data_IF_633036529000
#
_entry.id   IF_633036529000
#
_cell.length_a   1.000
_cell.length_b   1.000
_cell.length_c   1.000
_cell.angle_alpha   90.00
_cell.angle_beta   90.00
_cell.angle_gamma   90.00
#
_symmetry.space_group_name_H-M   'P 1'
#
loop_
_entity.id
_entity.type
_entity.pdbx_description
1 polymer ?
#
# COMPACT_ATOMS: atom_id res chain seq x y z
N UNK A 1 9.93 -22.02 -15.28
CA UNK A 1 8.94 -21.05 -14.46
C UNK A 1 9.76 -21.03 -12.83
N UNK A 2 10.11 -19.37 -12.82
CA UNK A 2 10.63 -19.06 -11.60
C UNK A 2 9.84 -18.73 -10.97
N UNK A 3 10.04 -19.40 -9.60
CA UNK A 3 9.48 -19.10 -8.38
C UNK A 3 9.52 -17.51 -8.12
N UNK A 4 8.76 -16.73 -8.03
CA UNK A 4 8.76 -15.10 -7.71
C UNK A 4 9.11 -15.52 -6.14
N UNK A 5 10.23 -15.52 -6.29
CA UNK A 5 10.58 -15.69 -3.89
C UNK A 5 9.79 -14.30 -3.95
N UNK A 6 9.46 -13.89 -3.61
CA UNK A 6 8.82 -12.46 -3.00
C UNK A 6 9.33 -12.23 -1.60
N UNK A 7 10.65 -11.63 -1.87
CA UNK A 7 11.42 -10.67 -0.80
C UNK A 7 10.07 -9.91 0.12
N UNK A 8 10.93 -9.99 1.32
CA UNK A 8 9.84 -8.85 1.98
C UNK A 8 9.97 -7.60 2.32
N UNK A 9 11.10 -7.56 1.25
CA UNK A 9 11.52 -5.58 0.71
C UNK A 9 10.68 -5.51 -0.97
N UNK A 10 9.67 -6.24 -1.58
CA UNK A 10 9.05 -5.82 -2.61
C UNK A 10 8.51 -4.74 -2.77
N UNK A 11 7.63 -3.98 -1.38
CA UNK A 11 7.24 -2.62 -1.46
C UNK A 11 7.86 -1.75 -0.47
N UNK A 12 7.63 -0.57 -1.10
CA UNK A 12 8.08 0.58 -0.40
C UNK A 12 6.63 1.52 -0.39
N UNK A 13 5.94 1.77 1.14
CA UNK A 13 4.77 2.26 1.04
C UNK A 13 4.99 4.05 1.39
N UNK A 14 4.34 4.47 0.92
CA UNK A 14 4.37 6.21 1.15
C UNK A 14 2.81 6.81 1.54
N UNK A 15 2.79 7.32 2.56
CA UNK A 15 1.14 8.22 2.34
C UNK A 15 0.92 9.48 1.22
N UNK A 16 -0.06 8.98 0.72
CA UNK A 16 -0.80 9.82 -0.08
C UNK A 16 -1.16 10.36 0.14
N UNK A 17 -1.44 11.42 1.76
CA UNK A 17 -1.86 12.44 1.55
C UNK A 17 -1.17 13.71 1.76
N UNK A 18 0.36 13.16 2.60
CA UNK A 18 1.92 14.05 2.18
C UNK A 18 2.80 13.76 2.20
N UNK A 19 2.75 12.42 1.09
CA UNK A 19 4.22 11.56 0.66
C UNK A 19 4.79 10.94 1.24
N UNK A 20 5.03 11.27 2.48
CA UNK A 20 6.18 10.82 3.52
C UNK A 20 6.07 9.47 3.38
N UNK A 21 7.39 8.82 3.40
CA UNK A 21 7.45 7.10 3.62
C UNK A 21 6.69 7.04 5.23
N UNK A 22 5.98 5.73 4.75
CA UNK A 22 5.06 5.09 5.95
C UNK A 22 6.29 4.46 6.93
N UNK A 23 6.29 4.52 8.13
CA UNK A 23 6.94 3.65 9.04
C UNK A 23 5.93 2.91 9.79
N UNK A 24 6.61 1.27 10.32
CA UNK A 24 6.05 1.07 11.22
C UNK A 24 6.14 1.14 12.51
N UNK A 25 4.77 1.44 13.02
CA UNK A 25 4.60 1.73 15.07
C UNK A 25 4.45 0.86 15.16
N UNK A 26 4.31 0.80 16.81
CA UNK A 26 4.07 -0.45 17.76
C UNK A 26 3.15 0.79 18.66
N UNK A 27 1.72 -0.07 18.11
CA UNK A 27 0.36 0.35 19.22
C UNK A 27 -0.03 -0.56 20.46
N UNK A 28 -0.73 0.12 20.94
CA UNK A 28 -1.53 -1.05 21.78
C UNK A 28 -2.29 -2.07 21.51
N UNK A 29 -2.48 -2.52 20.50
CA UNK A 29 -3.14 -3.59 19.62
C UNK A 29 -2.23 -3.98 18.53
N UNK A 30 -1.25 -3.55 18.66
CA UNK A 30 -0.27 -4.51 17.53
C UNK A 30 0.99 -3.27 16.96
N UNK A 31 1.53 -3.54 15.93
CA UNK A 31 2.12 -3.12 14.84
C UNK A 31 1.01 -2.51 13.23
N UNK A 32 1.50 -1.40 13.29
CA UNK A 32 0.91 -0.56 11.80
C UNK A 32 1.76 0.29 11.40
N UNK A 33 1.45 0.69 9.98
CA UNK A 33 1.76 1.72 9.36
C UNK A 33 1.51 2.99 9.84
N UNK A 34 2.25 3.78 10.36
CA UNK A 34 1.63 4.94 10.78
C UNK A 34 2.66 6.25 9.72
N UNK A 35 2.34 7.77 9.58
CA UNK A 35 2.84 8.43 9.10
C UNK A 35 3.77 9.06 9.77
N UNK A 36 5.21 9.52 10.03
CA UNK A 36 5.79 10.01 10.71
C UNK A 36 5.10 11.93 11.22
N UNK A 37 4.91 12.29 10.06
CA UNK A 37 4.24 13.80 9.85
C UNK A 37 3.20 13.87 11.15
N UNK A 38 2.79 12.71 12.01
CA UNK A 38 2.18 12.75 13.17
C UNK A 38 2.47 14.27 14.04
N UNK A 39 1.48 15.13 14.67
CA UNK A 39 0.09 15.09 14.15
C UNK A 39 -0.33 15.87 13.14
N UNK A 40 -0.05 16.23 12.22
CA UNK A 40 -0.23 17.08 11.19
C UNK A 40 -0.87 16.33 10.11
N UNK A 41 -0.35 14.93 10.02
CA UNK A 41 -0.71 13.88 9.13
C UNK A 41 -1.42 12.79 9.78
N UNK A 42 -2.64 12.26 10.05
CA UNK A 42 -3.53 11.03 10.43
C UNK A 42 -3.03 9.65 9.95
N UNK A 43 -2.74 9.19 9.13
CA UNK A 43 -2.65 8.65 7.87
C UNK A 43 -2.27 7.35 8.60
N UNK A 44 -2.75 6.44 8.74
CA UNK A 44 -2.57 4.66 9.43
C UNK A 44 -3.18 3.90 8.76
N UNK A 45 -2.32 2.76 9.10
CA UNK A 45 -2.70 1.50 7.73
C UNK A 45 -2.42 0.64 8.62
N UNK A 46 -3.25 -0.86 8.62
CA UNK A 46 -2.97 -2.06 9.72
C UNK A 46 -1.79 -2.90 9.11
N UNK A 47 -1.27 -3.66 9.42
CA UNK A 47 -0.07 -4.66 8.98
C UNK A 47 -0.38 -5.30 8.26
N UNK A 48 -1.85 -5.74 8.54
CA UNK A 48 -2.36 -6.82 7.31
C UNK A 48 -2.49 -6.27 5.93
N UNK A 49 -2.67 -5.19 5.79
CA UNK A 49 -2.83 -4.37 4.81
C UNK A 49 -1.72 -4.85 3.53
N UNK A 50 -0.78 -4.99 3.92
CA UNK A 50 0.77 -4.84 3.43
C UNK A 50 0.36 -6.00 2.50
N UNK A 51 -0.09 -7.00 3.15
CA UNK A 51 -0.32 -8.50 2.67
C UNK A 51 -1.25 -8.38 1.64
N UNK A 52 -2.36 -7.38 1.68
CA UNK A 52 -3.28 -7.94 0.63
C UNK A 52 -2.98 -6.82 -0.75
N UNK A 53 -1.57 -5.74 -0.42
CA UNK A 53 -1.40 -4.94 -1.11
C UNK A 53 -0.46 -5.84 -2.18
N UNK A 54 0.86 -6.73 -1.52
CA UNK A 54 1.24 -8.03 -1.97
C UNK A 54 0.73 -8.58 -2.92
N UNK A 55 -0.44 -9.42 -2.41
CA UNK A 55 -1.42 -10.59 -3.38
C UNK A 55 -1.63 -9.72 -4.76
N UNK A 56 -2.76 -8.56 -4.57
CA UNK A 56 -3.22 -7.65 -5.41
C UNK A 56 -2.13 -7.67 -6.57
N UNK A 57 -0.80 -7.61 -6.44
CA UNK A 57 0.74 -6.64 -7.18
C UNK A 57 0.88 -8.67 -7.74
N UNK A 58 1.08 -9.72 -7.41
CA UNK A 58 1.19 -10.97 -7.73
C UNK A 58 0.13 -11.30 -8.33
N UNK A 59 -1.11 -11.28 -8.29
CA UNK A 59 -1.87 -11.29 -9.13
C UNK A 59 -2.30 -10.72 -10.68
N UNK A 60 -1.62 -9.60 -10.67
CA UNK A 60 -1.54 -8.58 -11.65
C UNK A 60 -0.42 -8.91 -12.71
N UNK A 61 0.55 -9.53 -12.02
CA UNK A 61 2.30 -9.81 -12.79
C UNK A 61 1.39 -11.55 -13.08
N UNK A 62 1.01 -12.24 -12.24
CA UNK A 62 0.97 -13.65 -13.01
C UNK A 62 -0.10 -13.68 -14.10
N UNK A 63 -1.19 -12.75 -14.15
CA UNK A 63 -2.00 -12.60 -15.38
C UNK A 63 -1.43 -11.86 -16.54
N UNK A 64 -0.49 -11.61 -16.35
CA UNK A 64 0.44 -10.75 -17.52
C UNK A 64 1.64 -9.93 -16.92
N UNK A 65 2.59 -10.91 -17.02
CA UNK A 65 4.02 -10.80 -16.62
C UNK A 65 4.76 -9.46 -16.99
N UNK A 66 4.53 -8.85 -18.66
CA UNK A 66 4.74 -7.83 -19.41
C UNK A 66 3.72 -6.52 -18.41
N UNK A 67 2.83 -6.25 -17.55
CA UNK A 67 1.92 -5.16 -16.92
C UNK A 67 3.56 -4.24 -16.60
N UNK A 68 3.19 -2.90 -16.91
CA UNK A 68 3.29 -1.96 -16.54
C UNK A 68 2.22 -1.74 -15.37
N UNK A 69 2.38 -1.53 -14.23
CA UNK A 69 1.76 -1.00 -13.13
C UNK A 69 1.85 0.42 -12.85
N UNK A 70 2.41 1.37 -13.04
CA UNK A 70 2.73 2.68 -13.04
C UNK A 70 1.41 3.20 -13.07
N UNK A 71 1.28 3.77 -12.40
CA UNK A 71 -0.19 4.82 -12.43
C UNK A 71 -1.48 3.65 -11.75
N UNK A 72 -1.32 2.55 -11.56
CA UNK A 72 -2.31 1.47 -11.32
C UNK A 72 -2.54 2.17 -10.20
N UNK A 73 -4.57 2.16 -10.23
CA UNK A 73 -4.74 2.14 -8.67
C UNK A 73 -5.84 1.18 -8.33
N UNK A 74 -6.13 0.67 -7.19
CA UNK A 74 -7.14 -0.14 -6.52
C UNK A 74 -7.17 0.29 -5.14
N UNK A 75 -8.58 -0.13 -5.15
CA UNK A 75 -9.16 0.51 -3.61
C UNK A 75 -9.24 -1.08 -2.43
N UNK A 76 -9.12 -0.83 -1.32
CA UNK A 76 -9.43 -2.41 -0.33
C UNK A 76 -9.84 -1.74 0.75
N UNK A 77 -10.89 -2.36 1.43
CA UNK A 77 -12.36 -2.41 2.14
C UNK A 77 -12.09 -3.21 3.04
N UNK A 78 -11.56 -2.99 4.62
CA UNK A 78 -11.62 -3.43 5.93
C UNK A 78 -11.97 -3.17 6.90
N UNK A 79 -13.85 -3.20 6.91
CA UNK A 79 -14.77 -2.76 7.74
C UNK A 79 -15.10 -1.57 7.51
N UNK A 80 -14.28 -0.73 8.48
CA UNK A 80 -14.64 0.90 8.58
C UNK A 80 -14.10 1.46 7.76
N UNK A 81 -12.62 1.40 7.48
CA UNK A 81 -11.31 1.33 6.65
C UNK A 81 -11.28 1.54 5.13
N UNK A 82 -11.25 2.69 4.30
CA UNK A 82 -11.27 2.20 2.77
C UNK A 82 -9.95 2.68 2.28
N UNK A 83 -8.98 1.73 1.70
CA UNK A 83 -8.03 2.14 1.29
C UNK A 83 -8.01 2.59 0.05
N UNK A 84 -6.95 3.63 -0.51
CA UNK A 84 -7.25 3.72 -2.12
C UNK A 84 -5.19 3.39 -1.81
N UNK A 85 -4.91 2.90 -3.11
CA UNK A 85 -3.59 2.05 -3.00
C UNK A 85 -2.90 2.69 -4.57
N UNK A 86 -2.14 3.66 -5.25
CA UNK A 86 -1.59 3.55 -6.53
C UNK A 86 -0.17 3.63 -6.26
N UNK A 87 -0.08 2.56 -7.55
CA UNK A 87 1.65 2.65 -7.97
C UNK A 87 2.31 3.43 -8.70
N UNK A 88 2.78 4.45 -7.48
CA UNK A 88 3.74 5.59 -7.79
C UNK A 88 5.16 5.02 -9.16
N UNK A 89 5.56 4.11 -8.91
CA UNK A 89 6.93 3.68 -9.64
C UNK A 89 6.93 2.53 -8.95
N UNK A 90 7.41 1.78 -10.57
CA UNK A 90 8.20 0.51 -10.34
C UNK A 90 9.85 0.61 -10.34
N UNK A 91 10.69 0.34 -9.42
CA UNK A 91 11.81 0.17 -8.78
C UNK A 91 12.60 -0.90 -9.57
N UNK A 92 13.65 -1.21 -9.38
CA UNK A 92 13.97 -2.75 -10.00
C UNK A 92 13.73 -3.64 -8.45
N UNK A 93 13.31 -4.67 -8.56
CA UNK A 93 12.75 -5.32 -8.12
C UNK A 93 12.18 -4.97 -6.72
N UNK A 94 11.34 -3.59 -6.59
CA UNK A 94 10.46 -3.08 -5.25
C UNK A 94 9.70 -2.23 -5.93
N UNK A 95 8.57 -2.19 -5.72
CA UNK A 95 6.87 -0.80 -6.18
C UNK A 95 7.20 -0.15 -5.17
N UNK A 96 6.91 0.91 -5.28
CA UNK A 96 6.44 2.23 -4.66
C UNK A 96 4.87 2.59 -4.83
N UNK A 97 4.47 2.46 -3.83
CA UNK A 97 2.67 2.41 -3.43
C UNK A 97 2.42 3.78 -2.69
N UNK A 98 1.49 4.71 -3.40
CA UNK A 98 0.88 5.48 -2.50
C UNK A 98 -0.46 4.44 -1.60
N UNK A 99 -0.33 4.96 -0.39
CA UNK A 99 -1.48 4.60 0.53
C UNK A 99 -2.36 5.82 1.08
N UNK A 100 -3.54 5.44 0.58
CA UNK A 100 -4.23 6.56 1.20
C UNK A 100 -5.82 6.01 2.26
N UNK A 101 -6.08 6.88 3.19
CA UNK A 101 -7.38 6.06 3.47
C UNK A 101 -8.32 7.69 3.42
N UNK A 102 -9.41 6.83 2.23
CA UNK A 102 -10.15 7.01 1.76
C UNK A 102 -11.65 7.39 2.86
N UNK A 103 -11.96 8.53 3.09
CA UNK A 103 -12.97 8.83 3.96
C UNK A 103 -14.34 8.16 2.92
N UNK A 104 -15.65 7.28 2.81
CA UNK A 104 -16.07 7.01 1.98
C UNK A 104 -16.62 8.18 1.51
N UNK A 105 -16.20 8.53 0.34
CA UNK A 105 -16.82 9.86 -0.39
C UNK A 105 -18.35 9.72 -0.35
N UNK A 106 -18.78 10.38 0.33
CA UNK A 106 -20.45 10.54 0.56
C UNK A 106 -20.47 10.92 -1.09
N UNK A 107 -20.86 10.00 -2.31
CA UNK A 107 -21.79 10.07 -3.02
C UNK A 107 -22.75 10.78 -2.88
N UNK A 108 -22.44 12.62 -3.09
CA UNK A 108 -23.94 13.15 -3.15
C UNK A 108 -24.64 13.09 -4.47
#
# INVERSE_FOLDING_TARGET
>A
MSKITVKWNLLKLVCGECGEDLEVKQGPWGYFYGCPAYPKCCNRMNIEVYEKILDNIKEMLQANPRTVLTNHVWRHRTGYHYYEFKVIKELPGQYLISVSNIKKKAVN
#
